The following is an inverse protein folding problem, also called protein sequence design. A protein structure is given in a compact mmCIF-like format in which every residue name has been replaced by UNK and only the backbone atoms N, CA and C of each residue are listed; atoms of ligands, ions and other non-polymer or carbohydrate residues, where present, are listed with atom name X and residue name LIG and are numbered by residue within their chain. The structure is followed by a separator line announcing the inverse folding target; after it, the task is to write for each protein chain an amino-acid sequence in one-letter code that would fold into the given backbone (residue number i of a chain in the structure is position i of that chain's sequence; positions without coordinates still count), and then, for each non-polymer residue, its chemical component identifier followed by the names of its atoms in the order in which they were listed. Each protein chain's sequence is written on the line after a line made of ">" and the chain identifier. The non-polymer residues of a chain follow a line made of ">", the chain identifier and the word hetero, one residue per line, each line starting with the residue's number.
data_IF_989170285119
#
_entry.id   IF_989170285119
#
_cell.length_a   1.000
_cell.length_b   1.000
_cell.length_c   1.000
_cell.angle_alpha   90.00
_cell.angle_beta   90.00
_cell.angle_gamma   90.00
#
_symmetry.space_group_name_H-M   'P 1'
#
loop_
_entity.id
_entity.type
_entity.pdbx_description
1 polymer ?
#
# COMPACT_ATOMS: atom_id res chain seq x y z
N UNK A 1 15.45 9.97 4.80
CA UNK A 1 14.00 10.02 4.20
C UNK A 1 14.62 9.10 3.05
N UNK A 2 13.85 7.71 3.27
CA UNK A 2 13.74 6.58 1.86
C UNK A 2 12.25 7.24 1.51
N UNK A 3 12.50 6.85 0.47
CA UNK A 3 11.52 6.81 -0.53
C UNK A 3 10.89 5.05 -1.30
N UNK A 4 9.86 5.05 -1.47
CA UNK A 4 9.21 4.20 -2.36
C UNK A 4 8.39 3.97 -2.64
N UNK A 5 8.36 3.56 -4.28
CA UNK A 5 6.95 3.54 -5.20
C UNK A 5 6.89 2.17 -5.94
N UNK A 6 5.59 1.58 -5.43
CA UNK A 6 4.86 0.94 -6.44
C UNK A 6 3.49 1.15 -7.46
N UNK A 7 3.88 0.42 -8.12
CA UNK A 7 2.44 0.83 -9.20
C UNK A 7 2.22 -0.44 -9.66
N UNK A 8 0.44 -0.30 -9.29
CA UNK A 8 -0.39 -1.97 -9.46
C UNK A 8 -1.05 -1.31 -10.76
N UNK A 9 -1.17 -2.04 -12.21
CA UNK A 9 -2.49 -1.96 -12.78
C UNK A 9 -3.40 -2.98 -12.94
N UNK A 10 -4.11 -2.83 -13.04
CA UNK A 10 -5.35 -3.69 -12.96
C UNK A 10 -5.49 -4.24 -14.67
N UNK A 11 -4.72 -4.17 -15.77
CA UNK A 11 -4.80 -4.86 -17.05
C UNK A 11 -3.49 -6.09 -16.83
N UNK A 12 -2.40 -5.66 -15.56
CA UNK A 12 -1.86 -6.94 -15.85
C UNK A 12 -2.47 -7.37 -14.11
N UNK A 13 -2.86 -7.41 -13.50
CA UNK A 13 -3.45 -7.87 -12.44
C UNK A 13 -4.58 -7.00 -11.39
N UNK A 14 -5.88 -7.24 -11.70
CA UNK A 14 -6.80 -6.99 -11.08
C UNK A 14 -7.24 -7.19 -9.67
N UNK A 15 -6.63 -8.05 -8.56
CA UNK A 15 -6.34 -7.81 -7.74
C UNK A 15 -4.71 -8.49 -6.76
N UNK A 16 -4.38 -8.51 -5.65
CA UNK A 16 -3.50 -8.74 -5.14
C UNK A 16 -3.20 -8.16 -3.65
N UNK A 17 -1.94 -8.25 -2.69
CA UNK A 17 -1.93 -7.77 -1.57
C UNK A 17 -0.59 -7.38 -1.50
N UNK A 18 -1.17 -5.81 -0.91
CA UNK A 18 0.34 -5.39 -0.47
C UNK A 18 0.57 -5.03 0.80
N UNK A 19 2.01 -4.42 1.32
CA UNK A 19 2.65 -4.78 2.34
C UNK A 19 3.20 -3.69 2.57
N UNK A 20 3.96 -3.51 3.95
CA UNK A 20 4.74 -2.11 4.16
C UNK A 20 6.04 -2.95 3.95
N UNK A 21 7.03 -2.00 3.70
CA UNK A 21 8.06 -2.32 3.38
C UNK A 21 8.72 -3.36 5.11
N UNK A 22 9.54 -4.55 4.41
CA UNK A 22 10.10 -5.41 5.62
C UNK A 22 9.00 -6.13 6.14
N UNK A 23 7.43 -6.14 6.10
CA UNK A 23 6.66 -6.93 6.22
C UNK A 23 6.98 -8.53 5.73
N UNK A 24 6.82 -9.09 7.03
CA UNK A 24 6.06 -9.17 8.46
C UNK A 24 7.13 -8.58 9.69
N UNK A 25 7.98 -7.97 9.14
CA UNK A 25 8.93 -7.07 10.30
C UNK A 25 8.78 -5.92 9.95
N UNK A 26 9.31 -5.23 11.10
CA UNK A 26 9.33 -3.75 11.48
C UNK A 26 9.66 -2.63 10.07
N UNK A 27 8.66 -2.13 9.36
CA UNK A 27 9.05 -1.21 8.52
C UNK A 27 9.55 0.13 9.05
N UNK A 28 10.65 0.86 7.49
CA UNK A 28 11.81 1.47 8.06
C UNK A 28 11.59 2.79 8.75
N UNK A 29 11.82 3.44 10.10
CA UNK A 29 11.64 4.74 10.01
C UNK A 29 12.04 5.99 9.08
N UNK A 30 11.68 6.69 9.00
CA UNK A 30 12.00 8.03 8.10
C UNK A 30 11.82 7.48 6.56
N UNK A 31 10.52 7.23 6.32
CA UNK A 31 10.41 6.38 4.84
C UNK A 31 9.20 7.13 4.32
N UNK A 32 8.93 7.21 3.26
CA UNK A 32 7.75 7.89 2.01
C UNK A 32 7.31 6.93 1.43
N UNK A 33 6.19 6.88 1.03
CA UNK A 33 6.03 5.30 0.29
C UNK A 33 4.62 5.58 -0.71
N UNK A 34 4.44 5.43 -1.70
CA UNK A 34 3.55 5.86 -2.69
C UNK A 34 3.30 4.22 -3.45
N UNK A 35 1.81 3.86 -3.12
CA UNK A 35 1.33 2.93 -3.88
C UNK A 35 0.22 3.63 -4.90
N UNK A 36 0.34 3.40 -5.78
CA UNK A 36 0.03 4.11 -6.63
C UNK A 36 -1.17 2.70 -7.78
N UNK A 37 -2.49 2.98 -7.66
CA UNK A 37 -3.45 1.70 -8.53
C UNK A 37 -4.21 2.50 -9.55
N UNK A 38 -3.79 2.10 -11.03
CA UNK A 38 -4.51 2.17 -12.69
C UNK A 38 -5.36 1.40 -12.24
N UNK A 39 -6.96 1.92 -12.48
CA UNK A 39 -7.86 0.82 -12.82
C UNK A 39 -8.37 1.17 -14.03
N UNK A 40 -8.46 -0.16 -15.14
CA UNK A 40 -9.34 0.41 -16.21
C UNK A 40 -10.92 1.25 -16.47
N UNK A 41 -11.51 1.57 -17.30
CA UNK A 41 -12.69 2.40 -17.51
C UNK A 41 -14.00 1.48 -16.68
N UNK A 42 -14.25 2.03 -16.21
CA UNK A 42 -15.90 1.26 -15.31
C UNK A 42 -14.85 0.33 -14.02
N UNK A 43 -13.72 0.46 -13.72
CA UNK A 43 -13.22 -0.24 -12.27
C UNK A 43 -13.18 0.73 -11.45
N UNK A 44 -13.12 0.40 -10.29
CA UNK A 44 -12.84 1.05 -8.69
C UNK A 44 -12.12 0.04 -8.08
N UNK A 45 -10.95 0.85 -7.53
CA UNK A 45 -10.38 0.39 -6.39
C UNK A 45 -11.17 0.29 -5.55
N UNK A 46 -10.57 -0.94 -4.86
CA UNK A 46 -10.83 -1.43 -3.28
C UNK A 46 -9.67 -1.75 -2.43
N UNK A 47 -9.36 -1.48 -1.34
CA UNK A 47 -8.57 -1.49 -0.50
C UNK A 47 -8.97 -2.10 1.20
N UNK A 48 -8.79 -3.31 1.25
CA UNK A 48 -8.80 -3.78 2.52
C UNK A 48 -7.23 -4.08 3.28
N UNK A 49 -7.49 -3.38 4.51
CA UNK A 49 -6.27 -3.78 5.29
C UNK A 49 -7.01 -4.90 6.42
N UNK A 50 -5.94 -5.87 6.32
CA UNK A 50 -5.92 -7.23 7.42
C UNK A 50 -5.21 -6.93 8.42
N UNK A 51 -4.43 -5.84 8.13
CA UNK A 51 -3.26 -5.48 9.43
C UNK A 51 -2.90 -4.21 9.41
N UNK A 52 -3.07 -3.27 10.40
CA UNK A 52 -2.28 -2.23 10.26
C UNK A 52 -2.04 -1.34 11.88
N UNK A 53 -0.75 -1.46 11.63
CA UNK A 53 0.15 -1.08 13.10
C UNK A 53 0.78 -0.12 12.46
N UNK A 54 0.93 1.57 13.00
CA UNK A 54 1.58 2.15 12.72
C UNK A 54 1.77 3.10 13.62
N UNK A 55 3.21 3.63 13.85
CA UNK A 55 3.20 4.49 14.99
C UNK A 55 2.43 5.94 15.26
N UNK A 56 1.86 6.22 16.24
CA UNK A 56 0.81 7.05 16.81
C UNK A 56 -0.73 6.69 16.79
N UNK A 57 -1.31 7.66 17.44
CA UNK A 57 -2.57 7.80 17.60
C UNK A 57 -3.21 6.79 16.71
N UNK A 58 -4.20 6.01 16.80
CA UNK A 58 -4.85 5.48 15.81
C UNK A 58 -6.16 6.64 15.40
N UNK A 59 -6.79 6.77 14.16
CA UNK A 59 -7.54 7.80 14.21
C UNK A 59 -8.88 7.40 14.96
N UNK A 60 -9.63 8.17 16.32
CA UNK A 60 -10.49 7.64 16.67
C UNK A 60 -11.31 8.21 16.12
#
# INVERSE_FOLDING_TARGET
>A
MKTCGFIFNSSVANNGTIHSPNYPGYYPRSIDCHYTFYAQPSQKVRIFFTFFDIEGQPPV
#
